data_IF_007386692876
#
_entry.id   IF_007386692876
#
_cell.length_a   1.000
_cell.length_b   1.000
_cell.length_c   1.000
_cell.angle_alpha   90.00
_cell.angle_beta   90.00
_cell.angle_gamma   90.00
#
_symmetry.space_group_name_H-M   'P 1'
#
loop_
_entity.id
_entity.type
_entity.pdbx_description
1 polymer ?
#
# COMPACT_ATOMS: atom_id res chain seq x y z
N UNK A 1 -63.83 -2.18 40.33
CA UNK A 1 -62.80 -2.95 40.35
C UNK A 1 -62.55 -3.74 39.49
N UNK A 2 -61.80 -3.44 38.60
CA UNK A 2 -61.50 -4.50 37.30
C UNK A 2 -60.16 -4.71 37.12
N UNK A 3 -59.47 -5.37 37.12
CA UNK A 3 -58.72 -6.43 37.54
C UNK A 3 -58.27 -6.37 35.33
N UNK A 4 -57.29 -5.72 34.89
CA UNK A 4 -56.66 -5.84 33.60
C UNK A 4 -55.30 -6.61 33.22
N UNK A 5 -55.84 -7.82 32.67
CA UNK A 5 -54.62 -8.98 32.29
C UNK A 5 -53.98 -8.65 31.24
N UNK A 6 -52.40 -8.49 31.53
CA UNK A 6 -52.02 -8.26 30.17
C UNK A 6 -51.37 -9.39 29.90
N UNK A 7 -51.44 -9.66 28.49
CA UNK A 7 -50.64 -11.09 28.09
C UNK A 7 -49.24 -10.46 27.18
N UNK A 8 -48.29 -10.92 27.98
CA UNK A 8 -47.11 -10.74 27.26
C UNK A 8 -46.63 -11.94 26.34
N UNK A 9 -46.82 -11.65 24.78
CA UNK A 9 -46.49 -12.40 24.19
C UNK A 9 -44.46 -12.53 24.10
N UNK A 10 -44.53 -13.55 24.27
CA UNK A 10 -42.63 -13.64 24.06
C UNK A 10 -42.51 -14.36 22.37
N UNK A 11 -41.83 -13.44 21.70
CA UNK A 11 -41.23 -13.88 20.29
C UNK A 11 -39.99 -14.28 20.44
N UNK A 12 -39.69 -15.67 20.39
CA UNK A 12 -38.14 -15.94 19.96
C UNK A 12 -38.15 -15.83 19.32
N UNK A 13 -36.83 -15.43 18.66
CA UNK A 13 -35.66 -15.08 18.02
C UNK A 13 -34.84 -16.10 17.81
N UNK A 14 -35.07 -16.77 17.07
CA UNK A 14 -34.14 -17.68 16.18
C UNK A 14 -32.38 -17.72 16.24
N UNK A 15 -31.83 -17.92 17.14
CA UNK A 15 -30.17 -17.10 17.06
C UNK A 15 -29.49 -17.81 15.49
N UNK A 16 -29.24 -17.16 14.57
CA UNK A 16 -28.27 -17.37 14.00
C UNK A 16 -26.66 -17.14 14.83
N UNK A 17 -26.32 -18.71 14.48
CA UNK A 17 -24.70 -19.11 14.82
C UNK A 17 -23.81 -18.07 14.13
N UNK A 18 -23.20 -17.26 14.43
CA UNK A 18 -22.20 -16.72 13.42
C UNK A 18 -20.44 -17.50 14.29
N UNK A 19 -20.12 -17.97 13.47
CA UNK A 19 -18.90 -18.76 13.64
C UNK A 19 -17.81 -17.97 13.86
N UNK A 20 -17.26 -17.60 14.97
CA UNK A 20 -16.26 -16.78 15.33
C UNK A 20 -14.96 -17.57 14.70
N UNK A 21 -14.27 -17.13 13.28
CA UNK A 21 -12.83 -17.53 13.03
C UNK A 21 -12.10 -16.36 14.39
N UNK A 22 -11.02 -17.22 14.84
CA UNK A 22 -10.43 -16.86 15.52
C UNK A 22 -8.85 -16.26 15.26
N UNK A 23 -9.25 -14.77 14.87
CA UNK A 23 -7.70 -14.47 14.40
C UNK A 23 -6.85 -14.69 15.57
N UNK A 24 -5.99 -15.39 14.58
CA UNK A 24 -4.99 -15.06 15.80
C UNK A 24 -3.92 -13.91 15.48
N UNK A 25 -4.38 -13.05 16.80
CA UNK A 25 -3.32 -11.71 16.78
C UNK A 25 -1.51 -12.13 16.97
N UNK A 26 -1.19 -12.48 16.19
CA UNK A 26 0.40 -12.05 16.18
C UNK A 26 0.70 -10.37 15.77
N UNK A 27 1.90 -9.94 16.16
CA UNK A 27 2.02 -8.56 16.29
C UNK A 27 2.73 -8.90 14.26
N UNK A 28 2.21 -8.21 13.87
CA UNK A 28 3.09 -8.21 12.06
C UNK A 28 4.29 -7.44 12.19
N UNK A 29 5.00 -7.54 11.77
CA UNK A 29 6.41 -7.01 11.59
C UNK A 29 6.04 -5.38 10.40
N UNK A 30 6.78 -4.50 10.59
CA UNK A 30 6.01 -3.68 9.21
C UNK A 30 6.35 -4.51 8.39
N UNK A 31 6.76 -5.02 7.86
CA UNK A 31 7.24 -5.76 6.64
C UNK A 31 5.83 -6.35 5.77
N UNK A 32 5.60 -7.03 7.42
CA UNK A 32 4.11 -7.90 6.82
C UNK A 32 2.78 -6.98 6.45
N UNK A 33 3.07 -5.78 7.23
CA UNK A 33 1.43 -4.87 7.21
C UNK A 33 1.72 -4.39 5.98
N UNK A 34 3.01 -3.93 5.49
CA UNK A 34 2.72 -3.40 4.01
C UNK A 34 2.84 -4.43 2.53
N UNK A 35 2.78 -5.54 2.97
CA UNK A 35 2.08 -6.67 2.16
C UNK A 35 0.97 -7.09 1.98
N UNK A 36 -0.18 -6.83 3.71
CA UNK A 36 -1.15 -7.05 3.92
C UNK A 36 -2.13 -5.65 3.23
N UNK A 37 -1.12 -4.46 3.18
CA UNK A 37 -2.36 -3.07 2.70
C UNK A 37 -1.94 -3.51 1.25
N UNK A 38 -1.70 -4.22 0.67
CA UNK A 38 -0.82 -4.32 -1.31
C UNK A 38 -2.16 -5.72 -1.31
N UNK A 39 -2.84 -6.11 -0.70
CA UNK A 39 -3.79 -7.74 -0.60
C UNK A 39 -5.03 -7.10 -0.75
N UNK A 40 -5.46 -5.87 0.14
CA UNK A 40 -6.63 -5.68 0.03
C UNK A 40 -7.16 -4.33 -1.09
N UNK A 41 -6.11 -4.06 -1.67
CA UNK A 41 -6.07 -3.23 -3.09
C UNK A 41 -6.36 -3.92 -4.01
N UNK A 42 -6.29 -5.31 -4.17
CA UNK A 42 -6.26 -5.98 -5.05
C UNK A 42 -8.29 -6.36 -5.98
N UNK A 43 -8.77 -6.68 -5.12
CA UNK A 43 -9.85 -7.03 -5.35
C UNK A 43 -10.76 -5.84 -5.78
N UNK A 44 -11.08 -5.41 -7.04
CA UNK A 44 -11.74 -4.95 -7.41
C UNK A 44 -12.13 -5.86 -8.75
N UNK A 45 -13.40 -6.48 -9.19
CA UNK A 45 -13.23 -7.26 -10.00
C UNK A 45 -13.86 -6.36 -11.09
N UNK A 46 -12.84 -6.05 -12.63
CA UNK A 46 -13.58 -5.56 -13.62
C UNK A 46 -12.29 -5.05 -14.09
N UNK A 47 -10.98 -5.82 -14.63
CA UNK A 47 -10.68 -5.18 -16.00
C UNK A 47 -9.68 -6.66 -16.29
N UNK A 48 -10.34 -7.03 -17.54
CA UNK A 48 -9.25 -8.33 -18.10
C UNK A 48 -7.79 -7.69 -19.01
N UNK A 49 -6.88 -7.57 -18.48
CA UNK A 49 -5.89 -7.08 -18.55
C UNK A 49 -4.98 -8.41 -19.61
N UNK A 50 -4.92 -8.77 -20.20
CA UNK A 50 -4.51 -9.52 -21.22
C UNK A 50 -2.87 -9.41 -21.17
N UNK A 51 -2.40 -9.75 -19.98
CA UNK A 51 -0.60 -10.18 -19.70
C UNK A 51 -0.94 -9.74 -18.08
N UNK A 52 -0.78 -11.06 -17.34
CA UNK A 52 -0.84 -11.02 -16.06
C UNK A 52 0.73 -10.46 -15.49
N UNK A 53 0.59 -9.22 -15.40
CA UNK A 53 1.87 -8.45 -15.07
C UNK A 53 2.17 -9.14 -13.56
N UNK A 54 3.16 -9.70 -13.42
CA UNK A 54 3.69 -10.16 -11.82
C UNK A 54 3.87 -8.94 -10.98
N UNK A 55 3.06 -9.05 -10.11
CA UNK A 55 3.12 -8.01 -8.56
C UNK A 55 4.50 -8.38 -8.25
N UNK A 56 4.89 -9.34 -8.16
CA UNK A 56 6.32 -9.90 -7.59
C UNK A 56 7.39 -9.60 -8.28
N UNK A 57 7.09 -8.97 -9.72
CA UNK A 57 8.48 -8.74 -10.47
C UNK A 57 9.37 -7.77 -9.87
N UNK A 58 8.89 -7.04 -9.33
CA UNK A 58 9.66 -5.66 -8.64
C UNK A 58 9.44 -5.82 -7.24
N UNK A 59 10.65 -5.76 -6.34
CA UNK A 59 10.45 -5.21 -4.75
C UNK A 59 10.80 -3.63 -4.61
N UNK A 60 9.79 -2.90 -3.40
CA UNK A 60 10.27 -1.77 -3.13
C UNK A 60 10.77 -1.78 -1.96
N UNK A 61 11.57 -1.23 -1.26
CA UNK A 61 11.94 -1.37 0.01
C UNK A 61 12.68 0.09 0.54
N UNK A 62 12.72 0.11 1.86
CA UNK A 62 13.61 1.56 1.95
C UNK A 62 12.90 2.96 1.68
N UNK A 63 11.56 2.83 1.38
CA UNK A 63 11.02 3.97 0.76
C UNK A 63 11.71 5.10 2.06
N UNK A 64 11.76 6.33 1.68
CA UNK A 64 12.28 7.59 2.50
C UNK A 64 11.68 8.89 2.05
N UNK A 65 11.24 9.50 2.76
CA UNK A 65 10.45 11.05 2.59
C UNK A 65 11.14 11.92 3.55
N UNK A 66 12.30 12.85 4.16
CA UNK A 66 12.32 13.61 4.63
C UNK A 66 11.69 14.84 5.03
N UNK A 67 11.44 15.61 6.27
CA UNK A 67 10.45 16.67 5.91
C UNK A 67 11.81 17.69 4.84
N UNK A 68 11.10 18.56 4.33
CA UNK A 68 11.93 19.79 4.14
C UNK A 68 12.22 19.02 2.40
N UNK A 69 12.37 17.66 1.97
CA UNK A 69 13.14 17.63 0.84
C UNK A 69 12.03 17.60 -0.44
N UNK A 70 12.54 17.61 -1.37
CA UNK A 70 11.68 17.76 -2.99
C UNK A 70 11.41 15.99 -3.30
N UNK A 71 12.36 15.72 -2.80
CA UNK A 71 12.49 13.63 -3.55
C UNK A 71 12.00 12.95 -2.44
N UNK A 72 11.64 11.86 -3.17
CA UNK A 72 11.43 10.48 -2.61
C UNK A 72 12.20 9.76 -2.58
N UNK A 73 12.92 8.63 -2.27
CA UNK A 73 13.44 8.00 -2.48
C UNK A 73 13.63 6.42 -1.77
N UNK A 74 13.92 5.02 -2.68
CA UNK A 74 13.56 3.69 -2.61
C UNK A 74 14.30 2.95 -2.97
N UNK A 75 14.89 1.76 -3.04
CA UNK A 75 15.63 0.68 -3.13
C UNK A 75 14.51 -0.40 -3.88
N UNK A 76 14.89 -0.46 -5.06
CA UNK A 76 14.28 -1.54 -6.22
C UNK A 76 15.06 -2.23 -6.57
N UNK A 77 14.80 -3.70 -6.54
CA UNK A 77 14.96 -4.61 -6.80
C UNK A 77 14.50 -5.38 -7.92
N UNK A 78 15.06 -5.80 -9.19
CA UNK A 78 14.55 -6.83 -9.92
C UNK A 78 14.11 -7.69 -9.64
N UNK A 79 13.13 -8.75 -9.56
CA UNK A 79 13.18 -10.27 -9.85
C UNK A 79 12.94 -10.84 -10.56
N UNK A 80 12.97 -10.03 -11.93
CA UNK A 80 12.72 -11.37 -12.96
C UNK A 80 14.27 -11.56 -13.70
N UNK A 81 13.80 -12.30 -14.54
CA UNK A 81 14.93 -12.91 -15.20
C UNK A 81 15.45 -11.87 -16.68
N UNK A 82 14.96 -10.81 -17.05
CA UNK A 82 15.46 -9.83 -17.73
C UNK A 82 15.85 -8.88 -17.52
N UNK A 83 16.55 -8.09 -18.23
CA UNK A 83 17.00 -6.56 -17.98
C UNK A 83 15.47 -5.58 -17.94
N UNK A 84 15.46 -4.92 -16.81
CA UNK A 84 14.52 -3.92 -16.89
C UNK A 84 15.22 -2.10 -16.97
N UNK A 85 14.48 -1.92 -17.86
CA UNK A 85 14.63 0.01 -17.83
C UNK A 85 13.76 0.68 -17.27
N UNK A 86 12.44 0.29 -17.30
CA UNK A 86 11.57 0.95 -16.87
C UNK A 86 10.55 0.50 -15.39
N UNK A 87 10.22 1.09 -14.52
CA UNK A 87 8.86 0.60 -14.33
C UNK A 87 7.63 1.75 -13.95
N UNK A 88 6.63 1.52 -14.09
CA UNK A 88 5.63 2.29 -13.81
C UNK A 88 4.51 1.61 -12.20
N UNK A 89 4.31 2.83 -11.39
CA UNK A 89 4.02 2.64 -10.09
C UNK A 89 2.79 3.21 -10.03
N UNK A 90 1.37 2.81 -9.00
CA UNK A 90 0.52 4.04 -8.85
C UNK A 90 1.13 3.80 -6.87
N UNK A 91 0.98 5.13 -6.68
CA UNK A 91 1.48 5.81 -5.65
C UNK A 91 0.29 6.36 -5.00
N UNK A 92 -0.10 5.51 -3.74
CA UNK A 92 -1.00 6.44 -2.44
C UNK A 92 -0.49 6.44 -1.02
N UNK A 93 -1.20 7.89 -1.24
CA UNK A 93 -0.21 8.59 0.22
C UNK A 93 -1.17 8.57 1.44
N UNK A 94 -1.26 8.18 2.52
CA UNK A 94 -2.05 8.47 3.41
C UNK A 94 -1.69 8.74 4.41
N UNK A 95 -2.89 9.60 5.07
CA UNK A 95 -2.46 10.04 6.78
C UNK A 95 -2.59 9.03 7.39
N UNK A 96 -2.34 9.89 8.57
CA UNK A 96 -1.81 8.39 9.77
C UNK A 96 -3.20 7.64 10.23
N UNK A 97 -4.24 8.55 10.44
CA UNK A 97 -5.88 7.77 10.22
C UNK A 97 -6.47 7.16 9.09
N UNK A 98 -6.01 6.70 8.14
CA UNK A 98 -5.69 6.00 6.72
C UNK A 98 -6.78 7.20 5.92
N UNK A 99 -7.21 8.19 5.81
CA UNK A 99 -7.50 9.46 4.93
C UNK A 99 -6.63 9.07 3.63
N UNK A 100 -6.78 8.86 2.41
CA UNK A 100 -6.31 9.00 1.16
C UNK A 100 -5.51 10.40 1.19
N UNK A 101 -4.60 10.97 0.78
CA UNK A 101 -4.43 12.05 0.97
C UNK A 101 -3.45 12.70 -0.53
N UNK A 102 -2.86 11.36 -0.89
CA UNK A 102 -2.82 11.74 -2.54
C UNK A 102 -2.90 10.78 -3.01
N UNK A 103 -2.75 10.47 -4.97
CA UNK A 103 -2.58 9.01 -5.04
C UNK A 103 -1.98 9.61 -6.99
N UNK A 104 -1.32 9.18 -7.35
CA UNK A 104 -0.63 8.98 -8.57
C UNK A 104 0.38 7.73 -9.34
N UNK A 105 0.65 7.82 -10.79
CA UNK A 105 1.33 7.49 -11.16
C UNK A 105 2.15 8.05 -11.56
N UNK A 106 3.40 7.36 -11.04
CA UNK A 106 4.95 7.50 -11.56
C UNK A 106 5.81 6.51 -12.48
N UNK A 107 6.00 7.23 -13.52
CA UNK A 107 7.66 6.56 -14.06
C UNK A 107 8.58 6.69 -13.61
N UNK A 108 9.42 5.53 -13.13
CA UNK A 108 11.04 5.79 -12.65
C UNK A 108 11.41 4.86 -13.90
N UNK A 109 12.56 5.83 -14.30
CA UNK A 109 13.88 5.20 -15.28
C UNK A 109 15.01 4.22 -14.62
N UNK A 110 15.04 3.14 -15.12
CA UNK A 110 15.97 2.11 -14.00
C UNK A 110 16.63 1.85 -14.79
N UNK A 111 18.01 0.90 -15.01
CA UNK A 111 18.67 -0.06 -15.40
C UNK A 111 19.11 -0.80 -14.52
N UNK A 112 18.60 -2.03 -14.35
CA UNK A 112 18.45 -3.31 -13.57
C UNK A 112 18.18 -4.75 -14.08
N UNK A 113 19.57 -5.30 -14.09
CA UNK A 113 20.03 -6.40 -14.23
C UNK A 113 19.37 -7.78 -13.11
N UNK A 114 18.73 -8.73 -13.78
CA UNK A 114 18.15 -9.69 -12.84
C UNK A 114 18.96 -9.53 -11.81
N UNK A 115 18.01 -9.79 -10.93
CA UNK A 115 18.45 -9.68 -9.18
C UNK A 115 19.66 -8.85 -8.37
N UNK A 116 19.43 -7.28 -9.14
CA UNK A 116 19.99 -6.03 -8.81
C UNK A 116 18.84 -5.28 -8.17
N UNK A 117 19.87 -4.54 -7.51
CA UNK A 117 19.14 -3.51 -6.52
C UNK A 117 19.75 -2.28 -6.71
N UNK A 118 18.96 -0.97 -6.78
CA UNK A 118 19.43 0.31 -6.87
C UNK A 118 18.76 1.31 -6.38
N UNK A 119 19.26 2.53 -6.34
CA UNK A 119 18.22 3.51 -4.90
C UNK A 119 17.95 4.41 -6.11
N UNK A 120 16.81 4.28 -6.04
CA UNK A 120 15.75 5.18 -6.69
C UNK A 120 15.32 6.38 -6.53
N UNK A 121 14.64 7.20 -6.74
CA UNK A 121 14.28 8.90 -6.61
C UNK A 121 13.57 9.02 -7.37
N UNK A 122 12.30 9.78 -6.91
CA UNK A 122 11.13 10.41 -7.64
C UNK A 122 10.85 11.85 -7.02
N UNK A 123 10.58 12.88 -7.90
CA UNK A 123 9.97 14.36 -7.27
C UNK A 123 8.70 13.98 -5.98
N UNK A 124 9.00 14.38 -5.17
CA UNK A 124 8.10 14.43 -3.90
C UNK A 124 6.75 14.62 -4.78
N UNK A 125 5.36 14.39 -4.18
CA UNK A 125 4.04 15.27 -4.63
C UNK A 125 4.06 16.32 -3.70
N UNK A 126 4.45 16.14 -2.39
CA UNK A 126 4.54 17.16 -1.24
C UNK A 126 5.03 18.74 -1.64
N UNK A 127 4.90 19.42 -2.37
CA UNK A 127 5.38 20.83 -2.86
C UNK A 127 5.62 21.82 -1.97
N UNK A 128 5.16 21.61 -1.04
CA UNK A 128 4.99 22.45 0.29
C UNK A 128 5.83 22.05 1.43
N UNK A 129 6.68 20.99 0.96
CA UNK A 129 7.35 20.18 2.20
C UNK A 129 6.94 19.96 3.65
N UNK A 130 6.15 19.82 3.87
CA UNK A 130 5.54 19.90 4.92
C UNK A 130 4.88 18.19 5.34
N UNK A 131 5.30 17.30 4.88
CA UNK A 131 5.06 16.04 5.11
C UNK A 131 6.49 15.08 5.26
N UNK A 132 6.58 13.92 6.23
CA UNK A 132 7.61 13.18 5.87
C UNK A 132 6.90 12.03 6.03
N UNK A 133 7.62 10.86 6.10
CA UNK A 133 7.06 9.00 6.01
C UNK A 133 7.44 9.16 7.28
N UNK A 134 6.60 8.32 7.77
CA UNK A 134 6.33 7.81 9.49
C UNK A 134 7.14 6.80 9.89
N UNK A 135 7.92 5.50 8.99
CA UNK A 135 8.52 4.63 9.28
C UNK A 135 10.24 5.63 8.93
N UNK A 136 10.67 6.58 8.90
CA UNK A 136 11.65 7.85 8.54
C UNK A 136 11.87 8.35 10.03
N UNK A 137 13.45 8.99 9.78
CA UNK A 137 13.16 10.15 11.34
C UNK A 137 12.94 11.06 11.85
N UNK A 138 11.96 11.00 12.64
CA UNK A 138 11.54 12.07 12.86
C UNK A 138 11.53 13.40 12.77
N UNK A 139 11.27 14.27 11.85
CA UNK A 139 11.83 15.64 12.03
C UNK A 139 12.06 16.65 13.48
N UNK A 140 13.34 17.40 13.63
CA UNK A 140 13.43 18.35 14.41
C UNK A 140 12.42 19.47 14.47
N UNK A 141 11.69 19.71 13.30
CA UNK A 141 10.56 20.86 13.08
C UNK A 141 9.76 20.31 12.71
N UNK A 142 8.36 21.06 13.23
CA UNK A 142 6.99 20.38 13.17
C UNK A 142 7.09 20.23 11.35
N UNK A 143 6.46 18.65 11.29
CA UNK A 143 6.09 18.83 9.99
C UNK A 143 4.63 17.11 10.24
N UNK A 144 3.90 16.89 9.28
CA UNK A 144 2.60 16.14 9.23
C UNK A 144 3.43 14.56 8.97
N UNK A 145 3.37 13.45 9.86
CA UNK A 145 3.58 12.06 9.08
C UNK A 145 2.39 11.37 8.13
N UNK A 146 3.15 10.74 7.30
CA UNK A 146 2.08 10.07 6.25
C UNK A 146 2.84 8.39 5.96
N UNK A 147 1.85 7.90 5.83
CA UNK A 147 1.98 6.25 4.97
C UNK A 147 2.13 6.55 3.63
N UNK A 148 2.94 5.44 3.03
CA UNK A 148 2.73 5.35 1.66
C UNK A 148 2.31 3.27 1.18
N UNK A 149 1.15 3.51 0.35
CA UNK A 149 1.21 2.06 -0.35
C UNK A 149 2.08 2.12 -1.53
N UNK A 150 2.11 1.39 -2.71
CA UNK A 150 2.68 1.48 -3.62
C UNK A 150 1.53 -0.01 -4.63
N UNK A 151 1.61 0.19 -6.37
CA UNK A 151 1.38 -0.88 -6.89
C UNK A 151 1.97 -1.24 -8.02
N UNK A 152 3.02 -2.17 -8.61
CA UNK A 152 3.43 -2.24 -9.83
C UNK A 152 2.12 -1.97 -10.79
N UNK A 153 2.35 -1.33 -11.64
CA UNK A 153 1.07 -1.37 -12.41
C UNK A 153 1.92 -1.58 -14.17
N UNK A 154 3.25 -1.57 -14.27
CA UNK A 154 4.11 -2.01 -15.33
C UNK A 154 5.44 -1.72 -15.19
N UNK A 155 6.20 -2.59 -16.33
CA UNK A 155 7.62 -2.63 -16.08
C UNK A 155 7.78 -2.74 -17.84
N UNK A 156 9.11 -1.92 -18.32
CA UNK A 156 9.48 -2.39 -19.70
C UNK A 156 11.10 -3.12 -19.91
N UNK A 157 10.84 -3.94 -20.17
CA UNK A 157 11.95 -4.97 -20.94
C UNK A 157 13.02 -4.40 -22.12
N UNK A 158 13.88 -3.95 -22.23
CA UNK A 158 14.66 -3.29 -23.53
C UNK A 158 14.52 -4.67 -24.38
N UNK A 159 14.21 -3.78 -25.99
CA UNK A 159 13.86 -5.50 -26.91
C UNK A 159 15.67 -4.94 -27.55
N UNK A 160 16.22 -6.06 -27.91
CA UNK A 160 17.23 -6.19 -28.60
C UNK A 160 18.60 -5.20 -28.03
N UNK A 161 19.64 -6.41 -27.27
CA UNK A 161 21.13 -5.96 -27.22
C UNK A 161 21.43 -7.34 -27.60
#
# INVERSE_FOLDING_TARGET
MTRAAIIIIALAVAGIAHSRTKTSTHPLTSAEKEVEMIADMEQQPGDTIPNQLNPHAISIKGYCKKAGDSRETFFVTNKTNHRISQIKLLLSYFAMDGQLLHERVVTVNVSLNPGETKLSWIKSWDIHRQFYYYGGTKPRKAATPFKIAYRLIGYSIPVGE
#
